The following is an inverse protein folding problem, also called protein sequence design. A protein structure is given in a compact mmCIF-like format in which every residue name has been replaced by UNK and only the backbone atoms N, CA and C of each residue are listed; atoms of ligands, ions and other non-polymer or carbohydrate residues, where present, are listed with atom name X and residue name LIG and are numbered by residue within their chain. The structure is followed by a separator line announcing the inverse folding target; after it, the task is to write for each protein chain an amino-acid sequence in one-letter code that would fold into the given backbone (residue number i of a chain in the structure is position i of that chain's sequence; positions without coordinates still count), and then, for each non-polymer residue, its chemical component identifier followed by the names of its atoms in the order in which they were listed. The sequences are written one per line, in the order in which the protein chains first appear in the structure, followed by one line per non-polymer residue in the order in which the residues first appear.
data_IF_810641855589
#
_entry.id   IF_810641855589
#
_cell.length_a   1.000
_cell.length_b   1.000
_cell.length_c   1.000
_cell.angle_alpha   90.00
_cell.angle_beta   90.00
_cell.angle_gamma   90.00
#
_symmetry.space_group_name_H-M   'P 1'
#
loop_
_entity.id
_entity.type
_entity.pdbx_description
1 polymer ?
#
# COMPACT_ATOMS: atom_id res chain seq x y z
N UNK A 1 20.89 -21.25 -19.87
CA UNK A 1 21.34 -19.71 -19.60
C UNK A 1 20.04 -19.46 -20.11
N UNK A 2 19.43 -18.86 -19.05
CA UNK A 2 17.84 -18.49 -18.79
C UNK A 2 17.69 -16.54 -18.68
N UNK A 3 17.50 -16.53 -20.82
CA UNK A 3 17.72 -14.94 -20.82
C UNK A 3 16.01 -14.55 -20.90
N UNK A 4 16.04 -13.05 -20.11
CA UNK A 4 14.90 -13.17 -19.84
C UNK A 4 14.27 -12.66 -18.28
N UNK A 5 14.34 -13.73 -17.64
CA UNK A 5 13.98 -13.43 -16.16
C UNK A 5 15.62 -12.95 -15.26
N UNK A 6 16.45 -13.26 -15.52
CA UNK A 6 17.52 -12.14 -14.20
C UNK A 6 18.45 -10.98 -15.39
N UNK A 7 18.23 -11.29 -16.86
CA UNK A 7 19.24 -10.23 -17.66
C UNK A 7 18.09 -9.84 -18.47
N UNK A 8 18.34 -8.44 -19.10
CA UNK A 8 17.57 -8.00 -20.82
C UNK A 8 18.40 -8.74 -21.75
N UNK A 9 17.78 -8.24 -22.91
CA UNK A 9 18.00 -8.84 -24.50
C UNK A 9 19.74 -8.33 -24.53
N UNK A 10 20.49 -7.20 -23.59
CA UNK A 10 21.77 -7.29 -23.85
C UNK A 10 22.46 -7.90 -23.36
N UNK A 11 21.85 -8.62 -22.13
CA UNK A 11 22.30 -9.23 -21.04
C UNK A 11 23.05 -8.69 -20.00
N UNK A 12 22.12 -7.07 -19.83
CA UNK A 12 22.55 -6.63 -18.39
C UNK A 12 21.74 -7.49 -17.13
N UNK A 13 22.37 -7.35 -15.94
CA UNK A 13 20.97 -7.67 -14.86
C UNK A 13 20.18 -6.96 -14.48
N UNK A 14 18.87 -7.74 -15.11
CA UNK A 14 17.79 -7.07 -13.91
C UNK A 14 17.91 -6.62 -13.03
N UNK A 15 18.36 -5.68 -12.33
CA UNK A 15 18.24 -5.02 -10.59
C UNK A 15 16.89 -4.49 -10.87
N UNK A 16 15.86 -5.08 -10.70
CA UNK A 16 14.65 -4.77 -9.63
C UNK A 16 14.78 -5.07 -8.18
N UNK A 17 14.49 -3.97 -7.53
CA UNK A 17 14.66 -3.97 -5.91
C UNK A 17 13.21 -4.79 -5.90
N UNK A 18 13.08 -5.56 -4.88
CA UNK A 18 12.01 -6.70 -4.27
C UNK A 18 10.95 -5.53 -3.64
N UNK A 19 10.14 -4.75 -5.39
CA UNK A 19 9.85 -4.02 -4.54
C UNK A 19 8.09 -4.04 -5.05
N UNK A 20 7.21 -4.06 -3.69
CA UNK A 20 6.19 -4.03 -4.47
C UNK A 20 5.51 -3.19 -5.05
N UNK A 21 5.23 -3.44 -5.78
CA UNK A 21 4.28 -2.57 -7.32
C UNK A 21 2.97 -2.23 -6.58
N UNK A 22 2.83 -0.93 -6.11
CA UNK A 22 1.62 -0.37 -5.58
C UNK A 22 0.39 -0.25 -6.91
N UNK A 23 -0.61 -0.24 -7.10
CA UNK A 23 -1.58 -0.76 -7.57
C UNK A 23 -2.58 0.47 -7.13
N UNK A 24 -3.10 1.62 -7.60
CA UNK A 24 -4.18 2.24 -7.29
C UNK A 24 -5.32 2.58 -8.51
N UNK A 25 -6.35 2.89 -7.38
CA UNK A 25 -6.95 3.80 -8.66
C UNK A 25 -7.25 5.53 -8.19
N UNK A 26 -6.08 6.52 -8.44
CA UNK A 26 -6.09 7.46 -8.30
C UNK A 26 -4.14 7.62 -8.80
N UNK A 27 -3.70 9.10 -8.78
CA UNK A 27 -2.77 10.10 -8.48
C UNK A 27 -2.31 10.08 -7.21
N UNK A 28 -1.44 10.16 -6.92
CA UNK A 28 -1.22 11.29 -6.05
C UNK A 28 -1.10 12.32 -6.12
N UNK A 29 -0.66 13.83 -5.40
CA UNK A 29 -0.31 15.30 -5.91
C UNK A 29 1.11 15.12 -6.73
N UNK A 30 1.25 15.83 -7.63
CA UNK A 30 2.32 16.39 -8.52
C UNK A 30 2.65 17.54 -8.70
N UNK A 31 3.79 18.22 -9.60
CA UNK A 31 4.09 19.75 -9.77
C UNK A 31 2.58 20.52 -10.32
N UNK A 32 1.78 19.53 -10.87
CA UNK A 32 0.64 20.51 -11.32
C UNK A 32 -0.77 20.25 -10.72
N UNK A 33 -0.79 19.48 -9.41
CA UNK A 33 -1.84 19.10 -9.08
C UNK A 33 -1.31 19.36 -7.23
N UNK A 34 -1.71 20.33 -6.43
CA UNK A 34 -1.51 20.01 -5.32
C UNK A 34 -1.97 19.15 -4.25
N UNK A 35 -3.26 18.59 -5.20
CA UNK A 35 -4.34 17.58 -4.56
C UNK A 35 -4.24 16.32 -5.40
N UNK A 36 -4.39 15.15 -4.42
CA UNK A 36 -4.43 13.58 -4.91
C UNK A 36 -6.13 13.50 -6.33
N UNK A 37 -5.61 12.89 -7.29
CA UNK A 37 -6.55 12.81 -8.58
C UNK A 37 -6.87 11.41 -8.41
N UNK A 38 -8.32 11.40 -7.98
CA UNK A 38 -9.13 10.29 -8.39
C UNK A 38 -9.27 9.59 -10.03
N UNK A 39 -9.17 8.63 -10.39
CA UNK A 39 -8.80 7.88 -11.40
C UNK A 39 -9.94 7.09 -11.68
N UNK A 40 -10.40 6.61 -12.81
CA UNK A 40 -11.34 5.70 -13.12
C UNK A 40 -11.09 3.98 -13.89
N UNK A 41 -9.78 4.08 -13.72
CA UNK A 41 -8.80 3.09 -13.95
C UNK A 41 -7.47 2.70 -13.11
N UNK A 42 -7.14 1.55 -13.29
CA UNK A 42 -5.69 1.18 -12.56
C UNK A 42 -4.45 2.08 -13.16
N UNK A 43 -3.81 2.51 -11.94
CA UNK A 43 -2.51 2.78 -11.99
C UNK A 43 -1.42 2.01 -11.17
N UNK A 44 -0.20 1.49 -12.05
CA UNK A 44 1.27 1.02 -11.89
C UNK A 44 2.01 1.98 -11.23
N UNK A 45 2.48 1.63 -10.21
CA UNK A 45 3.09 2.68 -8.84
C UNK A 45 4.58 1.76 -9.21
N UNK A 46 5.84 2.24 -9.37
CA UNK A 46 6.77 1.61 -8.41
C UNK A 46 7.92 2.80 -7.55
N UNK A 47 8.21 2.11 -6.62
CA UNK A 47 8.94 2.84 -6.03
C UNK A 47 10.00 3.28 -6.73
N UNK A 48 10.76 4.60 -6.69
CA UNK A 48 12.02 5.27 -7.51
C UNK A 48 12.85 5.84 -6.15
N UNK A 49 13.97 5.45 -6.25
CA UNK A 49 15.06 6.21 -4.89
C UNK A 49 15.75 6.99 -5.40
N UNK A 50 15.39 8.44 -4.76
CA UNK A 50 15.95 9.30 -4.92
C UNK A 50 17.13 10.05 -4.10
N UNK A 51 18.44 10.15 -4.86
CA UNK A 51 19.30 10.23 -3.94
C UNK A 51 20.49 8.85 -3.37
N UNK A 52 21.03 8.63 -2.71
CA UNK A 52 21.96 7.97 -2.11
C UNK A 52 21.74 7.70 -0.43
N UNK A 53 22.12 6.31 0.33
CA UNK A 53 22.09 5.99 1.42
C UNK A 53 21.27 6.58 2.81
N UNK A 54 21.25 6.63 3.50
CA UNK A 54 20.09 6.89 4.91
C UNK A 54 18.92 8.21 4.17
N UNK A 55 19.62 9.21 3.50
CA UNK A 55 18.52 10.07 3.16
C UNK A 55 17.75 10.73 1.68
N UNK A 56 17.83 8.95 0.78
CA UNK A 56 17.48 8.67 -0.20
C UNK A 56 15.76 8.87 -0.09
N UNK A 57 14.95 9.58 -1.00
CA UNK A 57 14.01 9.53 -0.78
C UNK A 57 12.95 8.66 -1.53
N UNK A 58 12.42 7.93 -0.90
CA UNK A 58 11.47 6.92 -2.21
C UNK A 58 10.01 7.70 -2.67
N UNK A 59 9.81 7.86 -3.89
CA UNK A 59 8.72 8.53 -4.74
C UNK A 59 8.46 7.52 -5.50
N UNK A 60 6.83 7.21 -5.64
CA UNK A 60 5.82 6.56 -6.05
C UNK A 60 6.00 7.21 -8.02
N UNK A 61 6.37 6.62 -8.78
CA UNK A 61 6.49 6.29 -10.61
C UNK A 61 5.79 5.86 -10.45
N UNK A 62 4.78 5.77 -12.13
CA UNK A 62 4.35 5.31 -13.01
C UNK A 62 5.64 4.10 -13.33
N UNK A 63 4.91 2.89 -13.42
CA UNK A 63 5.78 1.74 -13.79
C UNK A 63 5.27 1.52 -15.19
N UNK A 64 6.11 2.34 -15.87
CA UNK A 64 5.98 2.01 -17.87
C UNK A 64 5.92 0.88 -18.40
N UNK A 65 6.46 0.03 -17.69
CA UNK A 65 6.45 -1.81 -18.53
C UNK A 65 5.09 -2.09 -18.47
N UNK A 66 4.34 -1.91 -17.14
CA UNK A 66 3.36 -2.55 -16.47
C UNK A 66 1.91 -1.69 -17.35
N UNK A 67 2.41 -0.17 -17.47
CA UNK A 67 1.56 0.90 -17.95
C UNK A 67 1.47 0.18 -19.51
N UNK A 68 2.20 0.52 -20.10
CA UNK A 68 2.16 -0.21 -21.82
C UNK A 68 1.59 -1.77 -21.96
N UNK A 69 2.09 -2.44 -20.90
CA UNK A 69 1.51 -4.02 -20.84
C UNK A 69 -0.16 -4.00 -20.51
N UNK A 70 -0.75 -3.17 -19.71
CA UNK A 70 -2.08 -3.64 -19.78
C UNK A 70 -2.57 -2.27 -20.01
N UNK A 71 -2.05 -0.79 -20.71
CA UNK A 71 -2.52 0.09 -21.27
C UNK A 71 -2.97 1.20 -20.10
N UNK A 72 -2.91 2.57 -20.88
CA UNK A 72 -2.95 3.61 -19.72
C UNK A 72 -4.27 3.80 -19.16
N UNK A 73 -5.60 3.09 -19.25
CA UNK A 73 -6.54 3.09 -18.85
C UNK A 73 -7.38 2.13 -19.00
N UNK A 74 -6.65 0.79 -18.14
CA UNK A 74 -6.62 -0.23 -17.94
C UNK A 74 -7.56 -0.40 -16.41
N UNK A 75 -8.99 -0.77 -17.27
CA UNK A 75 -9.63 -1.21 -15.41
C UNK A 75 -10.12 -2.32 -15.13
N UNK A 76 -9.48 -3.60 -15.38
CA UNK A 76 -9.37 -4.45 -15.13
C UNK A 76 -8.44 -5.31 -15.11
N UNK A 77 -7.72 -6.20 -14.12
CA UNK A 77 -6.72 -7.40 -13.99
C UNK A 77 -6.96 -8.42 -13.47
N UNK A 78 -6.16 -9.45 -14.15
CA UNK A 78 -6.11 -10.72 -13.54
C UNK A 78 -5.16 -10.98 -12.43
N UNK A 79 -5.61 -11.58 -11.38
CA UNK A 79 -4.63 -11.74 -10.45
C UNK A 79 -4.21 -13.09 -9.71
N UNK A 80 -3.13 -13.37 -9.08
CA UNK A 80 -3.44 -14.70 -8.51
C UNK A 80 -3.02 -14.55 -6.92
N UNK A 81 -3.48 -15.01 -5.70
CA UNK A 81 -3.22 -14.53 -4.33
C UNK A 81 -1.79 -15.46 -4.34
N UNK A 82 -1.20 -14.88 -3.40
CA UNK A 82 0.29 -15.29 -3.31
C UNK A 82 0.80 -16.46 -2.14
N UNK A 83 -0.86 -16.63 -1.00
CA UNK A 83 -1.06 -17.38 -0.22
C UNK A 83 -1.79 -17.52 -0.28
N UNK A 84 -2.48 -19.31 0.34
CA UNK A 84 -3.94 -19.71 0.64
C UNK A 84 -4.44 -19.47 1.93
N UNK A 85 -3.87 -19.00 2.91
CA UNK A 85 -4.06 -17.66 3.81
C UNK A 85 -4.73 -16.76 3.73
N UNK A 86 -5.63 -16.19 4.05
CA UNK A 86 -6.46 -14.72 3.42
C UNK A 86 -5.30 -13.76 4.50
N UNK A 87 -5.16 -14.41 6.12
CA UNK A 87 -4.42 -13.25 6.64
C UNK A 87 -3.41 -12.71 5.96
N UNK A 88 -2.26 -13.91 5.90
CA UNK A 88 -1.33 -13.36 4.89
C UNK A 88 -1.52 -12.63 3.33
N UNK A 89 -2.50 -12.87 2.53
CA UNK A 89 -2.73 -12.04 1.35
C UNK A 89 -3.70 -10.90 1.70
N UNK A 90 -4.83 -10.59 2.32
CA UNK A 90 -5.69 -9.54 3.21
C UNK A 90 -5.30 -8.96 4.01
N UNK A 91 -4.56 -8.85 4.92
CA UNK A 91 -4.40 -8.33 5.85
C UNK A 91 -5.65 -7.33 6.69
N UNK A 92 -6.80 -7.64 7.13
CA UNK A 92 -7.50 -6.17 7.38
C UNK A 92 -7.43 -5.71 9.01
N UNK A 93 -7.65 -4.52 9.12
CA UNK A 93 -7.71 -3.96 9.93
C UNK A 93 -8.70 -2.75 10.02
N UNK A 94 -9.69 -2.40 10.67
CA UNK A 94 -9.97 -1.06 11.83
C UNK A 94 -8.66 0.19 11.72
N UNK A 95 -8.73 1.38 10.71
CA UNK A 95 -7.69 2.38 10.72
C UNK A 95 -8.36 3.75 10.43
N UNK A 96 -7.74 4.72 11.10
CA UNK A 96 -8.19 5.98 11.26
C UNK A 96 -6.64 6.23 10.47
N UNK A 97 -7.20 7.09 9.45
CA UNK A 97 -6.21 8.14 8.57
C UNK A 97 -6.53 9.32 8.67
N UNK A 98 -5.29 10.21 8.89
CA UNK A 98 -5.55 11.60 8.34
C UNK A 98 -4.69 11.86 7.44
N UNK A 99 -4.98 13.44 6.80
CA UNK A 99 -4.08 13.67 5.51
C UNK A 99 -2.66 12.69 5.22
N UNK A 100 -1.92 13.03 6.62
CA UNK A 100 -0.57 12.74 6.48
C UNK A 100 -0.02 11.34 6.84
N UNK A 101 -0.92 10.71 7.89
CA UNK A 101 -0.65 9.40 8.42
C UNK A 101 -1.66 8.48 9.04
N UNK A 102 -1.57 7.14 9.17
CA UNK A 102 -2.10 6.75 9.82
C UNK A 102 -2.15 6.89 11.59
N UNK A 103 -2.89 7.35 12.31
CA UNK A 103 -3.11 7.40 13.59
C UNK A 103 -3.76 6.12 14.41
N UNK A 104 -4.82 5.58 13.86
CA UNK A 104 -5.10 4.46 14.78
C UNK A 104 -5.39 3.17 14.15
N UNK A 105 -4.60 1.98 14.69
CA UNK A 105 -5.34 0.79 13.89
C UNK A 105 -5.08 -0.23 14.60
N UNK A 106 -5.91 -1.73 14.10
CA UNK A 106 -6.59 -2.64 14.85
C UNK A 106 -7.61 -3.33 14.53
N UNK A 107 -7.83 -4.84 15.57
CA UNK A 107 -8.99 -5.58 14.88
C UNK A 107 -10.15 -5.57 15.14
N UNK A 108 -10.32 -4.30 15.85
CA UNK A 108 -12.18 -3.60 16.67
C UNK A 108 -12.21 -3.94 18.03
N UNK A 109 -11.02 -5.04 18.69
CA UNK A 109 -11.31 -5.21 19.95
C UNK A 109 -9.82 -4.53 20.79
N UNK A 110 -9.09 -4.18 20.19
CA UNK A 110 -7.17 -3.53 20.67
C UNK A 110 -7.41 -2.89 19.28
N UNK A 111 -6.56 -1.94 19.26
CA UNK A 111 -5.61 -0.74 18.77
C UNK A 111 -4.28 -0.41 19.09
N UNK A 112 -3.30 0.06 18.07
CA UNK A 112 -2.60 1.23 18.27
C UNK A 112 -2.67 2.50 17.58
N UNK A 113 -2.53 3.27 18.92
CA UNK A 113 -2.59 4.92 18.58
C UNK A 113 -1.62 5.76 18.78
N UNK A 114 -1.18 6.50 17.41
CA UNK A 114 0.05 7.40 17.58
C UNK A 114 -0.75 8.49 18.58
N UNK A 115 -0.14 9.24 19.33
CA UNK A 115 0.18 10.51 19.98
C UNK A 115 0.90 11.28 19.55
N UNK A 116 0.57 12.54 20.00
CA UNK A 116 1.68 13.57 20.22
C UNK A 116 3.07 13.20 20.77
N UNK A 117 3.09 12.47 22.08
CA UNK A 117 3.79 12.08 22.96
C UNK A 117 4.50 10.61 22.36
N UNK A 118 4.29 9.57 21.70
CA UNK A 118 4.44 8.30 20.63
C UNK A 118 3.64 8.48 19.52
N UNK A 119 4.79 8.51 18.40
CA UNK A 119 4.76 8.67 17.29
C UNK A 119 4.88 7.41 16.73
N UNK A 120 5.67 6.48 17.43
CA UNK A 120 5.46 4.94 17.00
C UNK A 120 3.89 4.32 16.87
N UNK A 121 3.26 4.72 18.10
CA UNK A 121 2.43 4.28 18.44
C UNK A 121 2.23 3.76 20.27
N UNK A 122 1.10 3.70 20.59
CA UNK A 122 0.56 3.20 21.97
C UNK A 122 -0.02 2.13 21.93
N UNK A 123 -0.47 1.36 22.73
CA UNK A 123 -1.83 0.75 22.96
C UNK A 123 -3.01 1.17 23.31
N UNK A 124 -4.23 0.73 22.76
CA UNK A 124 -5.53 1.65 23.24
C UNK A 124 -6.67 0.82 23.50
N UNK A 125 -7.00 1.13 24.51
CA UNK A 125 -6.99 2.14 25.41
C UNK A 125 -5.46 2.04 26.13
N UNK A 126 -4.96 2.67 27.02
CA UNK A 126 -3.77 3.35 27.77
C UNK A 126 -4.17 2.37 28.65
N UNK A 127 -3.51 1.54 29.54
CA UNK A 127 -3.15 1.07 30.77
C UNK A 127 -3.90 1.93 31.75
N UNK A 128 -4.67 1.66 32.52
CA UNK A 128 -5.20 2.51 34.05
C UNK A 128 -6.13 3.83 33.58
N UNK A 129 -6.20 4.14 32.84
CA UNK A 129 -7.46 4.82 32.07
C UNK A 129 -9.12 4.62 31.23
N UNK A 130 -9.88 5.04 32.13
CA UNK A 130 -11.60 4.69 31.76
C UNK A 130 -11.57 5.59 30.44
N UNK A 131 -11.13 5.14 29.60
CA UNK A 131 -12.18 5.33 28.21
C UNK A 131 -12.13 4.02 27.43
N UNK A 132 -13.66 4.72 26.77
CA UNK A 132 -14.24 4.13 26.12
C UNK A 132 -12.79 2.65 25.10
N UNK A 133 -13.34 1.22 25.12
CA UNK A 133 -12.38 0.43 24.12
C UNK A 133 -12.43 1.10 22.64
N UNK A 134 -11.66 0.07 22.13
CA UNK A 134 -11.73 0.07 20.73
C UNK A 134 -13.18 -1.06 20.12
N UNK A 135 -13.59 -0.22 19.03
CA UNK A 135 -14.90 -1.13 18.79
C UNK A 135 -16.28 -0.29 18.89
N UNK A 136 -17.40 -0.94 19.29
CA UNK A 136 -18.75 0.38 19.08
C UNK A 136 -19.01 1.04 20.00
N UNK A 137 -18.04 1.28 20.60
CA UNK A 137 -18.34 2.49 22.16
C UNK A 137 -16.96 3.30 21.86
N UNK A 138 -16.03 3.02 20.76
CA UNK A 138 -14.99 4.45 20.51
C UNK A 138 -15.76 5.23 19.82
N UNK A 139 -15.57 6.46 20.20
CA UNK A 139 -15.69 7.59 19.77
C UNK A 139 -15.31 7.87 18.05
N UNK A 140 -13.98 7.73 18.09
CA UNK A 140 -13.53 7.93 16.30
C UNK A 140 -14.13 6.63 15.86
N UNK A 141 -14.56 5.60 15.86
CA UNK A 141 -15.52 4.32 15.18
C UNK A 141 -17.19 5.41 15.12
N UNK A 142 -17.71 5.79 16.21
CA UNK A 142 -18.99 6.31 16.10
C UNK A 142 -19.03 7.34 15.33
N UNK A 143 -17.55 8.43 15.52
CA UNK A 143 -17.66 9.48 14.44
C UNK A 143 -17.29 9.23 13.33
N UNK A 144 -17.49 7.74 12.79
CA UNK A 144 -16.73 7.36 11.42
C UNK A 144 -15.38 7.82 10.95
N UNK A 145 -14.74 8.06 12.00
CA UNK A 145 -13.10 8.01 11.73
C UNK A 145 -12.66 7.06 11.60
N UNK A 146 -12.66 5.67 11.85
CA UNK A 146 -11.96 4.58 11.96
C UNK A 146 -12.72 3.27 10.91
N UNK A 147 -12.40 3.22 10.34
CA UNK A 147 -12.96 2.42 8.62
C UNK A 147 -12.07 1.34 8.70
N UNK A 148 -13.08 0.12 8.04
CA UNK A 148 -12.41 -0.84 7.84
C UNK A 148 -11.13 -0.47 6.76
N UNK A 149 -10.13 -1.17 6.55
CA UNK A 149 -8.84 -0.86 6.01
C UNK A 149 -7.87 -2.01 5.90
N UNK A 150 -7.50 -2.29 4.31
CA UNK A 150 -6.64 -3.66 4.70
C UNK A 150 -5.76 -3.16 2.91
N UNK A 151 -5.05 -4.30 2.58
CA UNK A 151 -3.76 -4.24 1.97
C UNK A 151 -3.93 -5.71 0.87
N UNK A 152 -4.33 -5.49 0.02
CA UNK A 152 -4.30 -6.72 -0.94
C UNK A 152 -3.12 -6.91 -1.99
N UNK A 153 -2.52 -8.19 -0.99
CA UNK A 153 -1.23 -8.62 -1.53
C UNK A 153 -1.26 -9.46 -2.70
N UNK A 154 -0.74 -9.61 -4.11
CA UNK A 154 -1.16 -10.51 -5.14
C UNK A 154 0.00 -10.64 -6.28
N UNK A 155 0.01 -11.23 -6.93
CA UNK A 155 0.57 -10.73 -8.24
C UNK A 155 -0.50 -10.77 -9.88
N UNK A 156 0.48 -10.23 -10.50
CA UNK A 156 -0.62 -9.90 -11.52
C UNK A 156 -0.23 -11.07 -13.12
N UNK A 157 -1.38 -11.72 -12.93
CA UNK A 157 -1.72 -13.16 -13.94
C UNK A 157 -0.72 -13.17 -14.82
N UNK A 158 -1.07 -12.29 -15.94
CA UNK A 158 -0.54 -11.61 -17.12
C UNK A 158 0.95 -11.26 -17.09
N UNK A 159 1.28 -10.49 -16.43
CA UNK A 159 2.85 -9.84 -15.84
C UNK A 159 3.65 -10.97 -14.94
N UNK A 160 4.03 -12.03 -15.02
CA UNK A 160 4.96 -12.63 -14.43
C UNK A 160 6.16 -12.03 -13.73
N UNK A 161 6.23 -11.66 -12.86
CA UNK A 161 8.09 -11.21 -12.16
C UNK A 161 8.32 -11.64 -10.91
N UNK A 162 9.62 -12.62 -10.74
CA UNK A 162 10.42 -12.74 -10.00
C UNK A 162 10.54 -12.16 -8.96
N UNK A 163 9.91 -12.56 -7.66
CA UNK A 163 9.86 -11.81 -6.92
C UNK A 163 9.30 -10.95 -6.43
N UNK A 164 8.04 -9.72 -7.20
CA UNK A 164 7.68 -8.98 -7.11
C UNK A 164 6.03 -9.03 -6.52
N UNK A 165 5.59 -8.87 -5.62
CA UNK A 165 4.02 -8.86 -5.27
C UNK A 165 3.69 -7.67 -5.54
N UNK A 166 2.02 -7.34 -6.24
CA UNK A 166 1.27 -6.24 -5.87
C UNK A 166 1.10 -6.00 -4.96
N UNK A 167 0.61 -4.65 -4.63
CA UNK A 167 -0.11 -4.40 -3.57
C UNK A 167 -1.41 -3.22 -4.02
N UNK A 168 -2.70 -3.75 -3.31
CA UNK A 168 -3.82 -2.59 -3.41
C UNK A 168 -4.00 -2.05 -2.34
N UNK A 169 -4.50 -0.74 -1.91
CA UNK A 169 -4.85 -0.60 -0.41
C UNK A 169 -6.57 -0.01 -0.75
N UNK A 170 -7.44 -0.35 0.03
CA UNK A 170 -8.81 -0.56 -0.49
C UNK A 170 -9.42 0.16 0.83
N UNK A 171 -9.01 1.12 1.46
CA UNK A 171 -9.66 2.78 2.13
C UNK A 171 -10.44 3.60 1.47
#
# INVERSE_FOLDING_TARGET
MIIGLTHDEDGKTKQSLAIVTKVGIGLGPDEGHNYPRKLDHFVFLRKEQIGSGNKAEIRWVPDEGLTKHYGEKCREVWITLIDDDLENVFPNEYAWWVKTQKLCWGDGKTATRRTKANLEGEPWPPEGRELPGCGRSCPDFVAGSCKPSADLYFWLADFPALGRACRIHTS
#
